data_IF_139406022613
#
_entry.id   IF_139406022613
#
_cell.length_a   1.000
_cell.length_b   1.000
_cell.length_c   1.000
_cell.angle_alpha   90.00
_cell.angle_beta   90.00
_cell.angle_gamma   90.00
#
_symmetry.space_group_name_H-M   'P 1'
#
loop_
_entity.id
_entity.type
_entity.pdbx_description
1 polymer ?
#
# COMPACT_ATOMS: atom_id res chain seq x y z
N UNK A 1 -25.35 16.89 34.78
CA UNK A 1 -24.73 15.32 33.73
C UNK A 1 -25.16 13.66 34.05
N UNK A 2 -25.65 13.18 33.39
CA UNK A 2 -26.26 11.84 33.62
C UNK A 2 -25.04 10.84 34.22
N UNK A 3 -25.10 10.25 35.15
CA UNK A 3 -24.63 9.51 35.99
C UNK A 3 -23.81 8.12 34.95
N UNK A 4 -23.08 8.26 34.49
CA UNK A 4 -22.32 7.18 33.41
C UNK A 4 -21.90 6.41 34.10
N UNK A 5 -22.44 4.99 33.85
CA UNK A 5 -22.27 3.85 34.74
C UNK A 5 -21.70 2.83 33.87
N UNK A 6 -19.72 3.33 34.35
CA UNK A 6 -18.89 2.96 33.43
C UNK A 6 -18.90 1.33 33.43
N UNK A 7 -19.33 0.59 34.57
CA UNK A 7 -19.50 -0.94 34.55
C UNK A 7 -21.13 -0.93 33.58
N UNK A 8 -21.46 -0.90 33.06
CA UNK A 8 -22.39 -0.95 31.92
C UNK A 8 -21.69 -0.89 30.55
N UNK A 9 -21.12 0.48 30.85
CA UNK A 9 -20.21 1.12 29.29
C UNK A 9 -19.21 0.08 29.06
N UNK A 10 -18.69 -0.62 30.05
CA UNK A 10 -17.60 -1.92 29.92
C UNK A 10 -18.07 -2.95 29.53
N UNK A 11 -19.05 -3.39 29.88
CA UNK A 11 -20.04 -4.77 29.82
C UNK A 11 -20.32 -4.79 28.29
N UNK A 12 -21.05 -3.55 28.13
CA UNK A 12 -21.97 -3.11 26.65
C UNK A 12 -20.98 -2.97 25.35
N UNK A 13 -19.82 -2.30 25.58
CA UNK A 13 -19.13 -1.60 24.65
C UNK A 13 -17.27 -2.83 24.92
N UNK A 14 -17.26 -3.70 25.66
CA UNK A 14 -16.19 -4.43 25.74
C UNK A 14 -15.34 -4.55 24.60
N UNK A 15 -15.72 -5.18 23.67
CA UNK A 15 -15.35 -5.06 22.16
C UNK A 15 -14.69 -3.72 21.64
N UNK A 16 -15.39 -2.75 21.72
CA UNK A 16 -14.47 -1.48 21.64
C UNK A 16 -13.50 -1.24 22.26
N UNK A 17 -13.59 -1.52 22.89
CA UNK A 17 -12.37 -1.09 24.74
C UNK A 17 -11.26 -1.78 23.84
N UNK A 18 -11.54 -3.39 23.59
CA UNK A 18 -10.44 -4.89 23.25
C UNK A 18 -9.76 -4.15 22.10
N UNK A 19 -10.58 -3.50 20.96
CA UNK A 19 -9.97 -3.11 19.92
C UNK A 19 -8.96 -1.47 19.71
N UNK A 20 -9.54 -0.93 21.35
CA UNK A 20 -8.84 0.24 21.42
C UNK A 20 -7.52 -0.11 21.52
N UNK A 21 -7.47 -0.93 23.12
CA UNK A 21 -6.35 -1.43 23.44
C UNK A 21 -5.38 -2.04 21.99
N UNK A 22 -6.13 -2.84 21.64
CA UNK A 22 -4.89 -3.73 20.48
C UNK A 22 -4.82 -2.50 19.69
N UNK A 23 -5.53 -1.33 19.36
CA UNK A 23 -5.02 -0.64 18.29
C UNK A 23 -3.70 0.27 19.35
N UNK A 24 -3.83 0.31 20.20
CA UNK A 24 -2.81 1.68 20.91
C UNK A 24 -1.56 0.63 21.23
N UNK A 25 -1.87 -0.68 21.33
CA UNK A 25 -0.71 -1.85 21.63
C UNK A 25 0.13 -2.12 20.16
N UNK A 26 -0.63 -2.29 19.25
CA UNK A 26 -0.12 -2.27 18.14
C UNK A 26 0.74 -1.08 17.27
N UNK A 27 0.18 0.00 17.61
CA UNK A 27 0.79 1.49 17.64
C UNK A 27 2.12 1.45 18.55
N UNK A 28 2.00 1.26 19.65
CA UNK A 28 2.81 1.68 20.45
C UNK A 28 4.60 0.55 19.74
N UNK A 29 3.75 -0.69 19.60
CA UNK A 29 4.77 -2.09 19.05
C UNK A 29 5.70 -1.45 17.60
N UNK A 30 4.51 -0.78 16.59
CA UNK A 30 5.16 -0.27 15.46
C UNK A 30 6.04 0.83 15.42
N UNK A 31 6.47 1.93 16.47
CA UNK A 31 7.04 2.69 16.93
C UNK A 31 8.51 2.56 16.07
N UNK A 32 8.69 3.23 14.62
CA UNK A 32 9.78 3.38 13.68
C UNK A 32 10.13 4.93 14.10
N UNK A 33 11.59 5.53 13.80
CA UNK A 33 11.95 6.47 12.75
C UNK A 33 12.00 6.61 11.56
N UNK A 34 11.16 7.37 11.14
CA UNK A 34 10.98 7.97 9.87
C UNK A 34 11.22 9.10 9.53
N UNK A 35 11.99 9.07 8.52
CA UNK A 35 12.56 9.67 7.53
C UNK A 35 11.67 10.34 6.16
N UNK A 36 11.04 11.71 6.53
CA UNK A 36 9.83 11.91 5.83
C UNK A 36 10.66 12.00 4.27
N UNK A 37 9.73 11.57 3.34
CA UNK A 37 10.07 11.99 1.93
C UNK A 37 8.27 12.94 1.27
N UNK A 38 8.33 13.45 2.38
CA UNK A 38 7.08 14.42 2.17
C UNK A 38 7.46 16.27 1.59
N UNK A 39 6.93 16.87 0.51
CA UNK A 39 6.90 17.92 0.40
C UNK A 39 7.64 19.05 1.43
N UNK A 40 7.10 18.61 2.73
CA UNK A 40 6.73 19.79 3.63
C UNK A 40 8.52 19.13 4.36
N UNK A 41 8.90 18.13 3.92
CA UNK A 41 10.10 17.76 4.59
C UNK A 41 11.51 18.06 3.83
N UNK A 42 11.33 18.22 2.24
CA UNK A 42 12.24 18.97 1.44
C UNK A 42 12.14 20.26 1.95
N UNK A 43 10.98 20.83 1.73
CA UNK A 43 11.65 22.27 2.17
C UNK A 43 12.16 22.53 3.28
N UNK A 44 12.10 21.67 4.62
CA UNK A 44 12.59 21.95 5.80
C UNK A 44 14.45 21.99 5.31
N UNK A 45 14.35 20.55 4.43
CA UNK A 45 15.95 20.75 4.49
C UNK A 45 16.34 21.66 3.89
N UNK A 46 15.68 22.29 2.84
CA UNK A 46 16.13 23.07 1.64
C UNK A 46 16.35 24.19 2.64
N UNK A 47 15.71 24.45 3.97
CA UNK A 47 16.17 26.34 4.65
C UNK A 47 17.18 25.65 5.66
N UNK A 48 17.40 24.12 5.52
CA UNK A 48 18.75 23.34 6.66
C UNK A 48 19.63 23.85 6.37
N UNK A 49 19.81 23.71 4.68
CA UNK A 49 20.90 23.74 4.11
C UNK A 49 21.72 25.36 3.68
N UNK A 50 20.03 25.85 3.39
CA UNK A 50 20.63 27.35 3.09
C UNK A 50 20.84 27.69 3.92
N UNK A 51 20.52 27.66 5.36
CA UNK A 51 21.10 28.10 6.79
C UNK A 51 22.85 27.82 7.45
N UNK A 52 23.13 26.72 6.65
CA UNK A 52 24.28 26.32 6.60
C UNK A 52 25.49 26.21 5.79
N UNK A 53 25.44 27.07 4.56
CA UNK A 53 26.03 27.08 3.31
C UNK A 53 25.97 29.17 2.76
N UNK A 54 26.64 29.21 2.19
CA UNK A 54 26.86 30.70 1.66
C UNK A 54 25.71 30.64 0.40
N UNK A 55 24.92 31.82 0.17
CA UNK A 55 24.54 31.96 -1.11
C UNK A 55 25.23 31.73 -2.52
N UNK A 56 24.80 31.40 -3.38
CA UNK A 56 25.30 30.78 -4.12
C UNK A 56 26.12 29.83 -4.56
N UNK A 57 25.86 28.50 -3.34
CA UNK A 57 26.69 27.25 -3.22
C UNK A 57 26.30 26.31 -4.10
N UNK A 58 26.62 25.73 -4.42
CA UNK A 58 26.01 24.25 -5.28
C UNK A 58 25.92 23.17 -4.38
N UNK A 59 24.64 22.69 -4.63
CA UNK A 59 24.24 21.29 -3.71
C UNK A 59 23.87 20.85 -4.68
N UNK A 60 24.06 19.54 -4.77
CA UNK A 60 24.02 18.12 -5.60
C UNK A 60 22.27 18.01 -4.43
N UNK A 61 21.48 17.33 -5.42
CA UNK A 61 20.40 16.38 -4.69
C UNK A 61 20.49 15.02 -5.13
N UNK A 62 20.35 13.79 -4.12
CA UNK A 62 20.30 12.46 -4.09
C UNK A 62 19.27 11.69 -3.65
N UNK A 63 18.53 11.59 -4.38
CA UNK A 63 17.28 10.23 -3.72
C UNK A 63 17.13 8.90 -4.40
N UNK A 64 16.68 8.06 -3.55
CA UNK A 64 16.91 6.90 -3.72
C UNK A 64 15.39 6.65 -4.60
N UNK A 65 15.53 6.06 -6.12
CA UNK A 65 14.18 5.76 -6.53
C UNK A 65 13.21 4.97 -5.86
N UNK A 66 11.78 5.41 -6.18
CA UNK A 66 10.65 4.99 -5.00
C UNK A 66 9.72 5.20 -5.07
N UNK A 67 8.84 5.48 -3.90
CA UNK A 67 7.80 5.78 -3.89
C UNK A 67 7.49 7.21 -3.38
N UNK A 68 7.07 8.10 -3.55
CA UNK A 68 7.03 9.88 -3.28
C UNK A 68 8.56 10.50 -3.36
N UNK A 69 9.43 9.64 -4.49
CA UNK A 69 10.99 10.31 -4.87
C UNK A 69 11.33 11.48 -5.65
N UNK A 70 10.20 11.27 -6.75
CA UNK A 70 10.02 13.02 -7.85
C UNK A 70 9.49 13.92 -7.27
N UNK A 71 8.34 13.42 -6.44
CA UNK A 71 7.69 14.76 -5.75
C UNK A 71 8.47 15.04 -4.75
N UNK A 72 9.20 14.74 -4.24
CA UNK A 72 10.41 14.87 -2.82
C UNK A 72 11.44 16.02 -3.62
N UNK A 73 11.92 15.14 -4.70
CA UNK A 73 13.18 15.37 -5.71
C UNK A 73 12.65 17.36 -6.06
N UNK A 74 11.13 17.08 -6.75
CA UNK A 74 10.94 18.21 -6.99
C UNK A 74 10.54 19.65 -6.51
N UNK A 75 10.25 19.14 -5.33
CA UNK A 75 9.77 20.35 -4.35
C UNK A 75 11.03 20.36 -3.84
N UNK A 76 11.75 19.64 -3.51
CA UNK A 76 13.24 20.13 -2.88
C UNK A 76 14.34 20.94 -3.82
N UNK A 77 14.18 20.58 -5.18
CA UNK A 77 14.99 21.18 -6.21
C UNK A 77 14.27 22.72 -5.89
N UNK A 78 12.86 22.64 -6.40
CA UNK A 78 12.42 24.25 -6.04
C UNK A 78 12.74 25.01 -4.98
N UNK A 79 12.24 24.22 -3.74
CA UNK A 79 13.20 25.41 -2.39
C UNK A 79 14.41 25.47 -2.07
N UNK A 80 15.43 25.00 -2.63
CA UNK A 80 16.87 25.04 -2.61
C UNK A 80 17.26 26.20 -3.86
N UNK A 81 16.38 26.51 -5.07
CA UNK A 81 16.02 27.58 -5.71
C UNK A 81 15.93 28.64 -4.98
N UNK A 82 14.85 28.68 -4.88
CA UNK A 82 14.13 30.18 -3.59
C UNK A 82 15.20 30.45 -2.77
N UNK A 83 15.82 29.54 -2.22
CA UNK A 83 16.73 30.00 -1.18
C UNK A 83 18.16 30.91 -1.59
N UNK A 84 18.27 30.91 -2.86
CA UNK A 84 19.59 31.41 -3.93
C UNK A 84 20.67 30.40 -3.79
N UNK A 85 20.43 29.11 -3.79
CA UNK A 85 21.66 27.88 -3.74
C UNK A 85 21.13 27.56 -5.61
N UNK A 86 22.76 26.99 -6.08
CA UNK A 86 22.89 26.43 -6.68
C UNK A 86 22.78 24.99 -7.17
N UNK A 87 21.23 24.06 -7.73
CA UNK A 87 21.47 22.80 -7.41
C UNK A 87 22.06 22.65 -9.14
N UNK A 88 23.13 21.92 -8.94
CA UNK A 88 23.89 21.18 -10.09
C UNK A 88 24.09 19.84 -10.89
N UNK A 89 23.27 19.30 -9.77
CA UNK A 89 23.16 17.63 -10.09
C UNK A 89 21.55 17.03 -9.22
N UNK A 90 21.13 16.79 -10.18
CA UNK A 90 19.35 16.01 -9.31
C UNK A 90 19.64 14.18 -9.67
N UNK A 91 19.93 13.60 -8.90
CA UNK A 91 20.01 11.92 -9.25
C UNK A 91 18.22 11.10 -8.26
N UNK A 92 17.56 10.74 -8.94
CA UNK A 92 17.04 10.14 -8.31
C UNK A 92 16.86 8.46 -9.31
N UNK A 93 18.30 7.60 -8.33
CA UNK A 93 18.33 6.44 -8.49
C UNK A 93 19.21 5.14 -7.56
N UNK A 94 19.54 4.38 -8.04
CA UNK A 94 21.13 3.32 -7.27
C UNK A 94 21.87 4.62 -6.97
N UNK A 95 22.41 4.09 -5.82
CA UNK A 95 24.00 4.55 -4.99
C UNK A 95 24.95 4.78 -6.32
N UNK A 96 24.86 3.69 -7.07
CA UNK A 96 25.91 3.56 -8.82
C UNK A 96 25.59 4.53 -9.31
N UNK A 97 24.36 5.26 -9.59
CA UNK A 97 24.34 6.38 -10.75
C UNK A 97 24.60 7.66 -9.88
N UNK A 98 24.10 7.43 -8.48
CA UNK A 98 24.31 8.70 -7.50
C UNK A 98 25.78 8.69 -7.47
N UNK A 99 26.87 7.57 -7.49
CA UNK A 99 28.39 8.23 -7.64
C UNK A 99 29.06 8.25 -8.93
N UNK A 100 28.12 8.08 -9.60
CA UNK A 100 28.77 8.28 -11.05
C UNK A 100 28.45 9.57 -11.76
N UNK A 101 27.50 10.43 -10.85
CA UNK A 101 27.26 11.47 -11.14
C UNK A 101 27.71 11.94 -10.25
N UNK A 102 28.36 12.29 -9.07
CA UNK A 102 29.07 12.89 -8.20
C UNK A 102 30.97 13.22 -8.92
N UNK A 103 31.11 11.99 -9.68
CA UNK A 103 32.33 11.55 -10.44
C UNK A 103 32.49 12.52 -11.10
N UNK A 104 31.42 12.83 -11.97
CA UNK A 104 31.07 13.13 -13.74
C UNK A 104 31.20 15.07 -13.41
N UNK A 105 31.25 15.49 -12.08
CA UNK A 105 30.97 16.94 -11.27
C UNK A 105 32.69 17.95 -11.43
N UNK A 106 32.08 18.54 -11.56
CA UNK A 106 33.89 19.22 -11.80
C UNK A 106 33.51 20.63 -11.35
N UNK A 107 32.39 20.67 -10.86
CA UNK A 107 31.76 21.75 -9.44
C UNK A 107 32.36 21.75 -8.00
N UNK A 108 33.22 22.20 -7.50
CA UNK A 108 33.35 22.18 -5.89
C UNK A 108 31.56 22.25 -5.85
N UNK A 109 31.62 21.01 -4.40
CA UNK A 109 30.13 21.05 -3.84
C UNK A 109 30.21 21.12 -2.50
N UNK A 110 29.49 22.04 -1.89
CA UNK A 110 28.95 22.80 -0.84
C UNK A 110 28.26 21.65 -0.24
N UNK A 111 27.32 21.21 -0.43
CA UNK A 111 26.26 20.41 -0.08
C UNK A 111 25.75 19.19 -0.97
N UNK A 112 25.39 18.08 -0.06
CA UNK A 112 24.66 16.99 -0.76
C UNK A 112 23.51 16.86 0.05
N UNK A 113 22.11 17.16 -0.72
CA UNK A 113 20.52 16.77 0.22
C UNK A 113 20.68 15.44 -0.43
N UNK A 114 20.70 14.83 0.74
CA UNK A 114 20.24 13.11 0.51
C UNK A 114 19.16 12.31 1.43
N UNK A 115 17.95 11.78 0.71
CA UNK A 115 17.08 11.12 1.00
C UNK A 115 17.71 10.06 2.12
N UNK A 116 17.39 9.31 3.20
CA UNK A 116 17.22 8.27 4.54
C UNK A 116 17.95 7.02 3.60
N UNK A 117 18.63 7.14 2.49
CA UNK A 117 18.59 5.83 2.06
C UNK A 117 20.59 6.26 1.39
N UNK A 118 20.25 7.58 0.39
CA UNK A 118 21.25 8.02 0.43
C UNK A 118 22.49 8.86 0.73
N UNK A 119 22.01 9.12 2.12
CA UNK A 119 22.93 9.58 3.08
C UNK A 119 23.46 8.69 4.24
N UNK A 120 22.93 7.16 3.70
CA UNK A 120 24.38 6.34 4.05
C UNK A 120 24.61 6.24 3.66
N UNK A 121 24.91 6.16 1.42
CA UNK A 121 25.62 6.00 0.79
C UNK A 121 26.78 7.06 0.70
N UNK A 122 26.20 8.68 1.39
CA UNK A 122 27.22 9.34 1.46
C UNK A 122 27.65 9.11 2.44
N UNK A 123 27.70 9.02 3.73
CA UNK A 123 28.82 9.07 4.73
C UNK A 123 29.59 7.42 4.67
N UNK A 124 29.05 7.09 3.92
CA UNK A 124 30.18 5.66 3.86
C UNK A 124 31.27 5.79 2.56
N UNK A 125 30.39 6.63 1.64
CA UNK A 125 31.21 6.71 0.06
C UNK A 125 32.03 8.13 -0.07
N UNK A 126 30.88 9.08 0.86
CA UNK A 126 31.86 10.66 0.12
C UNK A 126 33.65 10.79 1.08
N UNK A 127 33.75 10.67 1.67
CA UNK A 127 34.90 10.30 2.44
C UNK A 127 36.60 9.83 1.52
N UNK A 128 35.75 8.30 0.89
CA UNK A 128 37.09 7.97 -0.04
C UNK A 128 37.14 8.70 -1.53
N UNK A 129 35.68 9.76 -1.93
CA UNK A 129 35.58 9.91 -3.12
C UNK A 129 36.85 11.56 -3.06
N UNK A 130 36.24 12.17 -1.94
CA UNK A 130 37.11 13.18 -1.52
C UNK A 130 38.46 12.89 -1.34
N UNK A 131 38.97 12.20 -1.36
CA UNK A 131 40.50 11.00 -1.70
C UNK A 131 40.73 11.36 -2.80
N UNK A 132 40.27 11.00 -3.92
CA UNK A 132 40.36 10.97 -5.07
C UNK A 132 40.19 11.79 -6.10
N UNK A 133 39.30 12.70 -5.39
CA UNK A 133 38.11 14.16 -6.20
C UNK A 133 38.38 15.44 -4.79
N UNK A 134 39.43 16.37 -4.98
CA UNK A 134 39.67 17.29 -4.00
C UNK A 134 38.54 18.53 -4.07
N UNK A 135 37.68 18.43 -5.12
CA UNK A 135 36.30 19.71 -4.87
C UNK A 135 35.18 18.70 -4.19
N UNK A 136 35.27 17.64 -3.17
CA UNK A 136 34.44 17.16 -2.56
C UNK A 136 35.11 17.24 -1.02
N UNK A 137 35.95 17.24 -1.20
CA UNK A 137 36.27 17.31 0.52
C UNK A 137 36.21 18.23 1.03
N UNK A 138 35.12 19.24 1.11
CA UNK A 138 34.82 19.90 1.92
C UNK A 138 33.02 20.12 1.96
N UNK A 139 32.52 18.58 0.83
CA UNK A 139 30.88 18.86 1.01
C UNK A 139 30.55 18.41 2.16
N UNK A 140 29.38 18.29 2.44
CA UNK A 140 28.78 18.00 3.57
C UNK A 140 27.72 17.23 3.45
N UNK A 141 27.25 16.48 3.58
CA UNK A 141 25.62 15.45 3.45
C UNK A 141 24.62 16.21 4.35
N UNK A 142 23.12 16.15 3.73
CA UNK A 142 22.16 16.61 4.89
C UNK A 142 21.17 15.35 4.40
N UNK A 143 20.05 15.51 5.83
CA UNK A 143 19.04 14.32 5.41
C UNK A 143 18.04 15.25 6.00
N UNK A 144 16.68 15.11 5.54
CA UNK A 144 15.21 15.64 6.57
C UNK A 144 15.85 15.23 8.19
N UNK A 145 14.80 15.64 9.01
CA UNK A 145 14.91 15.53 10.61
C UNK A 145 13.59 14.55 10.60
N UNK A 146 14.38 13.16 11.00
CA UNK A 146 13.77 12.37 11.55
C UNK A 146 13.02 12.25 12.77
N UNK A 147 11.46 11.18 12.66
CA UNK A 147 10.85 11.67 13.35
C UNK A 147 10.16 10.28 14.21
N UNK A 148 9.91 10.19 15.51
CA UNK A 148 9.28 8.98 15.73
C UNK A 148 8.02 8.46 15.08
N UNK A 149 7.35 7.83 14.64
CA UNK A 149 5.71 7.56 14.08
C UNK A 149 5.80 6.08 14.30
N UNK A 150 4.38 6.00 14.55
CA UNK A 150 3.86 4.39 14.19
C UNK A 150 3.47 3.79 12.61
N UNK A 151 4.18 2.92 12.40
CA UNK A 151 3.82 2.19 11.13
C UNK A 151 1.82 1.67 10.90
N UNK A 152 1.70 1.45 11.84
CA UNK A 152 0.53 1.18 12.08
C UNK A 152 -0.61 1.94 11.31
N UNK A 153 -0.67 3.41 12.64
CA UNK A 153 -1.16 4.24 11.87
C UNK A 153 -0.59 5.80 10.89
N UNK A 154 0.02 4.65 9.59
CA UNK A 154 0.35 5.03 8.42
C UNK A 154 -1.17 5.06 8.06
N UNK A 155 -1.22 6.19 6.74
CA UNK A 155 -2.53 6.18 5.86
C UNK A 155 -2.57 5.02 4.95
N UNK A 156 -1.25 4.78 4.20
CA UNK A 156 -1.11 3.87 3.07
C UNK A 156 -1.29 2.46 4.20
N UNK A 157 -1.22 2.16 5.47
CA UNK A 157 -1.33 1.06 6.28
C UNK A 157 -2.79 0.66 6.73
N UNK A 158 -3.30 2.30 7.16
CA UNK A 158 -4.66 1.90 7.46
C UNK A 158 -5.65 1.47 6.14
N UNK A 159 -5.47 2.40 4.94
CA UNK A 159 -5.74 2.21 3.75
C UNK A 159 -5.78 0.65 3.39
N UNK A 160 -4.76 0.04 3.61
CA UNK A 160 -4.64 -1.43 3.22
C UNK A 160 -5.24 -2.20 4.42
N UNK A 161 -5.31 -1.87 5.89
CA UNK A 161 -6.16 -2.67 6.42
C UNK A 161 -7.70 -2.61 6.27
N UNK A 162 -8.37 -1.28 5.73
CA UNK A 162 -9.63 -0.97 5.34
C UNK A 162 -9.71 -1.81 4.24
N UNK A 163 -9.02 -2.06 3.38
CA UNK A 163 -9.28 -2.32 1.84
C UNK A 163 -9.79 -4.23 2.44
N UNK A 164 -8.54 -4.61 3.07
CA UNK A 164 -8.65 -6.35 3.54
C UNK A 164 -10.14 -6.77 4.29
N UNK A 165 -10.34 -5.69 5.38
CA UNK A 165 -11.48 -5.36 6.31
C UNK A 165 -12.72 -5.99 5.20
N UNK A 166 -12.83 -4.91 4.07
CA UNK A 166 -13.81 -4.15 3.04
C UNK A 166 -14.35 -5.67 2.75
N UNK A 167 -13.78 -6.87 2.30
CA UNK A 167 -14.32 -7.68 1.75
C UNK A 167 -14.79 -8.75 2.58
N UNK A 168 -14.84 -9.01 4.08
CA UNK A 168 -14.95 -9.71 5.24
C UNK A 168 -16.64 -8.86 5.48
N UNK A 169 -16.25 -7.31 5.50
CA UNK A 169 -17.53 -6.44 5.51
C UNK A 169 -18.62 -6.89 4.87
N UNK A 170 -18.74 -6.93 3.50
CA UNK A 170 -19.56 -7.43 2.67
C UNK A 170 -20.20 -8.28 2.24
N UNK A 171 -18.82 -9.72 3.03
CA UNK A 171 -19.95 -11.01 3.35
C UNK A 171 -20.29 -10.95 3.93
N UNK A 172 -20.11 -10.12 5.42
CA UNK A 172 -21.02 -10.11 6.62
C UNK A 172 -22.69 -9.47 6.31
N UNK A 173 -22.62 -8.74 5.44
CA UNK A 173 -24.06 -8.36 5.15
C UNK A 173 -24.72 -9.57 4.59
N UNK A 174 -24.22 -10.48 3.14
CA UNK A 174 -25.13 -11.51 2.98
C UNK A 174 -25.22 -12.83 4.22
N UNK A 175 -24.34 -12.81 5.25
CA UNK A 175 -24.29 -14.29 5.88
C UNK A 175 -25.37 -13.75 7.10
N UNK A 176 -25.87 -12.52 7.56
CA UNK A 176 -26.68 -11.98 8.38
C UNK A 176 -28.06 -12.37 7.95
N UNK A 177 -28.25 -12.60 6.39
CA UNK A 177 -29.48 -13.20 5.67
C UNK A 177 -29.31 -14.71 6.02
N UNK A 178 -28.23 -15.37 5.76
CA UNK A 178 -27.93 -16.99 6.50
C UNK A 178 -28.52 -16.93 8.16
N UNK A 179 -27.66 -16.28 8.75
CA UNK A 179 -27.77 -16.12 10.05
C UNK A 179 -29.22 -16.10 11.07
N UNK A 180 -29.76 -14.96 9.91
CA UNK A 180 -31.22 -15.22 10.63
C UNK A 180 -32.45 -16.01 10.24
N UNK A 181 -32.30 -16.66 9.25
CA UNK A 181 -32.68 -18.12 9.16
C UNK A 181 -32.46 -19.29 9.53
N UNK A 182 -31.54 -18.88 11.00
CA UNK A 182 -31.03 -20.19 11.52
C UNK A 182 -29.91 -20.95 10.62
N UNK A 183 -29.28 -20.86 9.66
CA UNK A 183 -28.56 -21.39 8.72
C UNK A 183 -26.96 -21.46 9.39
N UNK A 184 -26.32 -22.20 8.36
CA UNK A 184 -25.09 -21.91 8.70
C UNK A 184 -24.38 -22.18 7.09
N UNK A 185 -23.59 -21.00 6.82
CA UNK A 185 -23.24 -21.58 5.59
C UNK A 185 -21.25 -21.44 5.69
N UNK A 186 -20.66 -22.48 5.31
CA UNK A 186 -19.51 -23.03 5.19
C UNK A 186 -18.78 -22.64 3.87
N UNK A 187 -19.11 -22.48 2.70
CA UNK A 187 -18.61 -22.47 1.13
C UNK A 187 -18.51 -21.16 1.06
N UNK A 188 -18.68 -20.39 1.78
CA UNK A 188 -18.49 -18.53 1.58
C UNK A 188 -17.10 -18.10 1.29
N UNK A 189 -15.99 -18.69 2.23
CA UNK A 189 -15.01 -18.79 1.04
C UNK A 189 -14.31 -19.82 -0.01
N UNK A 190 -15.01 -20.63 -0.21
CA UNK A 190 -14.54 -21.36 -1.68
C UNK A 190 -15.32 -20.72 -2.84
N UNK A 191 -17.04 -20.06 -2.39
CA UNK A 191 -17.37 -19.62 -3.55
C UNK A 191 -17.07 -18.31 -4.05
N UNK A 192 -16.18 -17.54 -2.72
CA UNK A 192 -14.95 -16.54 -3.38
C UNK A 192 -14.28 -16.75 -4.47
N UNK A 193 -13.55 -17.55 -3.77
CA UNK A 193 -12.48 -17.87 -4.74
C UNK A 193 -12.66 -18.59 -6.08
N UNK A 194 -13.77 -19.59 -6.30
CA UNK A 194 -14.30 -19.86 -7.37
C UNK A 194 -15.09 -18.45 -7.76
N UNK A 195 -15.64 -17.36 -7.79
CA UNK A 195 -15.93 -16.22 -8.08
C UNK A 195 -14.76 -15.58 -8.43
N UNK A 196 -13.71 -15.48 -8.00
CA UNK A 196 -12.57 -14.98 -8.50
C UNK A 196 -12.03 -15.28 -10.06
N UNK A 197 -12.13 -16.83 -9.81
CA UNK A 197 -11.72 -17.29 -11.02
C UNK A 197 -12.64 -17.19 -12.47
N UNK A 198 -13.84 -17.36 -12.31
CA UNK A 198 -14.97 -17.62 -12.83
C UNK A 198 -14.52 -15.73 -13.55
N UNK A 199 -14.63 -14.84 -12.58
CA UNK A 199 -14.78 -13.58 -13.54
C UNK A 199 -12.88 -13.23 -13.75
N UNK A 200 -12.27 -13.68 -13.42
CA UNK A 200 -11.00 -13.76 -14.42
C UNK A 200 -10.50 -14.36 -15.89
N UNK A 201 -10.84 -15.83 -15.75
CA UNK A 201 -10.92 -16.17 -17.35
C UNK A 201 -12.11 -15.59 -17.98
N UNK A 202 -13.27 -15.27 -17.25
CA UNK A 202 -13.99 -14.39 -18.37
C UNK A 202 -13.86 -12.80 -19.07
N UNK A 203 -12.86 -12.47 -18.04
CA UNK A 203 -12.31 -11.07 -18.55
C UNK A 203 -11.05 -11.99 -19.40
N UNK A 204 -10.05 -12.74 -19.38
CA UNK A 204 -9.67 -13.06 -20.30
C UNK A 204 -9.77 -13.75 -21.56
N UNK A 205 -11.24 -14.11 -21.89
CA UNK A 205 -11.64 -15.23 -22.97
C UNK A 205 -12.20 -13.73 -23.88
N UNK A 206 -13.04 -12.94 -23.01
CA UNK A 206 -13.82 -11.74 -23.71
C UNK A 206 -13.19 -10.74 -24.30
N UNK A 207 -11.64 -10.42 -23.01
CA UNK A 207 -10.74 -8.96 -23.38
C UNK A 207 -9.61 -9.37 -24.03
N UNK A 208 -9.12 -10.74 -24.48
CA UNK A 208 -7.87 -10.95 -24.79
C UNK A 208 -6.44 -10.10 -23.85
N UNK A 209 -5.89 -9.83 -25.20
CA UNK A 209 -4.45 -8.63 -24.29
C UNK A 209 -4.99 -7.70 -24.27
N UNK A 210 -5.77 -7.04 -24.04
CA UNK A 210 -5.82 -5.68 -23.60
C UNK A 210 -8.20 -5.34 -22.95
N UNK A 211 -7.99 -6.14 -22.06
CA UNK A 211 -9.55 -6.17 -21.44
C UNK A 211 -9.48 -4.51 -21.10
N UNK A 212 -10.99 -4.27 -21.81
CA UNK A 212 -11.54 -3.12 -21.02
C UNK A 212 -12.26 -3.03 -20.31
N UNK A 213 -12.83 -1.90 -19.59
CA UNK A 213 -13.70 -1.92 -18.27
C UNK A 213 -15.26 -2.90 -18.81
N UNK A 214 -15.73 -2.85 -20.19
CA UNK A 214 -16.89 -3.10 -20.33
C UNK A 214 -16.30 -4.98 -20.25
N UNK A 215 -15.49 -6.13 -20.41
CA UNK A 215 -14.69 -6.69 -20.25
C UNK A 215 -14.98 -7.23 -18.78
N UNK A 216 -14.57 -6.52 -17.25
CA UNK A 216 -14.82 -6.23 -16.26
C UNK A 216 -15.63 -6.55 -15.85
N UNK A 217 -16.51 -5.46 -16.00
CA UNK A 217 -18.16 -5.70 -15.86
C UNK A 217 -19.16 -7.12 -16.07
N UNK A 218 -18.64 -7.36 -17.63
CA UNK A 218 -18.72 -9.05 -18.19
C UNK A 218 -18.34 -10.03 -17.56
N UNK A 219 -17.11 -9.99 -16.82
CA UNK A 219 -16.54 -11.03 -15.90
C UNK A 219 -16.91 -10.94 -14.42
N UNK A 220 -17.29 -9.64 -14.01
CA UNK A 220 -17.87 -9.78 -12.57
C UNK A 220 -19.72 -10.20 -12.31
N UNK A 221 -19.90 -10.05 -14.03
CA UNK A 221 -21.84 -10.62 -13.88
C UNK A 221 -21.50 -12.01 -13.78
N UNK A 222 -20.62 -12.49 -14.92
CA UNK A 222 -20.33 -14.01 -14.75
C UNK A 222 -20.14 -14.56 -13.28
N UNK A 223 -19.36 -14.21 -12.41
CA UNK A 223 -18.62 -14.59 -11.42
C UNK A 223 -20.05 -14.15 -10.48
N UNK A 224 -20.75 -13.41 -10.25
CA UNK A 224 -22.18 -12.94 -9.68
C UNK A 224 -23.36 -14.17 -10.22
N UNK A 225 -23.35 -14.82 -11.34
CA UNK A 225 -24.50 -15.44 -11.98
C UNK A 225 -23.93 -16.94 -11.67
N UNK A 226 -22.75 -17.38 -11.78
CA UNK A 226 -22.28 -18.61 -11.22
C UNK A 226 -22.82 -18.63 -9.72
N UNK A 227 -22.32 -17.75 -8.85
CA UNK A 227 -22.75 -17.51 -7.42
C UNK A 227 -23.81 -18.18 -6.98
N UNK A 228 -24.68 -17.61 -8.00
CA UNK A 228 -26.08 -16.79 -7.51
C UNK A 228 -26.59 -18.47 -7.88
N UNK A 229 -26.38 -18.76 -8.82
CA UNK A 229 -26.87 -20.44 -9.35
C UNK A 229 -26.50 -21.32 -8.35
N UNK A 230 -25.36 -21.27 -7.68
CA UNK A 230 -24.99 -22.58 -6.68
C UNK A 230 -25.91 -21.90 -5.11
N UNK A 231 -26.00 -20.73 -4.99
CA UNK A 231 -26.42 -20.15 -3.61
C UNK A 231 -27.87 -20.75 -3.87
N UNK A 232 -28.76 -20.53 -5.08
CA UNK A 232 -29.94 -20.99 -5.69
C UNK A 232 -30.25 -22.69 -5.39
N UNK A 233 -29.17 -23.30 -5.92
CA UNK A 233 -29.29 -24.72 -5.70
C UNK A 233 -29.17 -25.13 -4.22
N UNK A 234 -28.22 -24.52 -3.45
CA UNK A 234 -27.76 -24.77 -1.83
C UNK A 234 -29.29 -24.63 -1.24
N UNK A 235 -29.85 -23.08 -1.29
CA UNK A 235 -31.13 -23.04 -1.01
C UNK A 235 -32.16 -24.06 -1.53
N UNK A 236 -32.40 -24.39 -2.20
CA UNK A 236 -33.00 -25.37 -2.94
C UNK A 236 -33.48 -26.61 -2.04
N UNK A 237 -31.42 -27.19 -1.82
CA UNK A 237 -31.58 -28.09 -1.13
C UNK A 237 -31.94 -28.25 0.30
N UNK A 238 -31.72 -27.24 0.80
CA UNK A 238 -31.68 -27.11 2.27
C UNK A 238 -33.70 -27.06 2.42
N UNK A 239 -34.26 -25.93 1.63
CA UNK A 239 -35.33 -25.91 1.55
C UNK A 239 -36.93 -26.74 1.19
N UNK A 240 -36.35 -27.80 -0.13
CA UNK A 240 -37.03 -28.51 -0.90
C UNK A 240 -37.03 -29.96 -0.08
N UNK A 241 -35.52 -30.42 0.19
CA UNK A 241 -35.61 -31.81 0.80
C UNK A 241 -35.02 -31.78 2.27
N UNK A 242 -35.06 -30.71 2.92
CA UNK A 242 -35.23 -30.62 4.29
C UNK A 242 -33.57 -31.06 5.21
N UNK A 243 -32.37 -30.96 3.88
CA UNK A 243 -31.24 -31.47 4.29
C UNK A 243 -30.51 -29.97 5.20
N UNK A 244 -29.82 -30.73 6.55
CA UNK A 244 -29.36 -29.72 7.24
C UNK A 244 -28.39 -28.81 6.56
N UNK A 245 -28.67 -27.62 6.66
CA UNK A 245 -27.69 -26.17 5.66
C UNK A 245 -26.35 -26.46 6.31
N UNK A 246 -25.82 -27.27 7.23
CA UNK A 246 -24.69 -26.98 7.75
C UNK A 246 -23.77 -28.25 6.76
N UNK A 247 -25.02 -29.47 6.14
CA UNK A 247 -24.29 -30.26 5.12
C UNK A 247 -24.06 -30.26 4.21
N UNK A 248 -25.26 -29.22 3.60
CA UNK A 248 -25.15 -28.79 2.31
C UNK A 248 -24.24 -27.85 1.43
N UNK A 249 -23.99 -27.00 2.47
CA UNK A 249 -22.87 -25.81 2.62
C UNK A 249 -21.29 -26.62 3.11
N UNK A 250 -21.33 -27.63 3.51
CA UNK A 250 -20.03 -28.40 3.33
C UNK A 250 -19.55 -28.85 2.32
N UNK A 251 -21.04 -29.46 1.50
CA UNK A 251 -20.56 -30.28 0.13
C UNK A 251 -20.09 -29.43 -0.67
N UNK A 252 -21.29 -28.35 -0.35
CA UNK A 252 -20.62 -27.11 -1.82
C UNK A 252 -19.69 -26.03 -1.41
N UNK A 253 -18.44 -26.33 -0.85
CA UNK A 253 -17.84 -25.71 -0.07
C UNK A 253 -16.36 -26.86 -1.32
N UNK A 254 -16.98 -27.82 -0.91
CA UNK A 254 -15.65 -28.48 -1.14
C UNK A 254 -15.98 -28.46 -2.62
N UNK A 255 -16.99 -28.67 -3.31
CA UNK A 255 -17.18 -28.75 -5.02
C UNK A 255 -16.76 -27.30 -5.33
N UNK A 256 -17.06 -26.09 -5.07
CA UNK A 256 -16.92 -24.76 -5.14
C UNK A 256 -14.96 -24.77 -4.78
N UNK A 257 -14.45 -25.35 -4.11
CA UNK A 257 -13.30 -25.55 -4.61
C UNK A 257 -12.33 -25.87 -5.53
N UNK A 258 -12.91 -27.42 -5.71
CA UNK A 258 -12.79 -28.34 -6.51
C UNK A 258 -12.85 -27.49 -7.91
N UNK A 259 -13.59 -26.86 -8.12
CA UNK A 259 -14.24 -26.11 -9.56
C UNK A 259 -12.98 -24.70 -9.86
N UNK A 260 -12.85 -24.18 -8.62
CA UNK A 260 -11.78 -23.34 -8.28
C UNK A 260 -10.77 -23.68 -9.42
N UNK A 261 -10.53 -24.94 -8.38
CA UNK A 261 -8.99 -25.31 -8.63
C UNK A 261 -8.82 -25.87 -10.17
N UNK A 262 -9.90 -26.84 -10.92
CA UNK A 262 -9.79 -27.13 -11.72
C UNK A 262 -9.49 -25.85 -12.96
N UNK A 263 -10.60 -25.12 -12.89
CA UNK A 263 -10.85 -24.22 -14.02
C UNK A 263 -9.82 -23.06 -13.52
N UNK A 264 -9.32 -22.98 -12.55
CA UNK A 264 -7.70 -22.20 -12.18
C UNK A 264 -6.19 -22.64 -12.81
N UNK A 265 -6.28 -24.34 -13.32
CA UNK A 265 -5.38 -24.87 -13.38
C UNK A 265 -4.39 -25.29 -12.72
N UNK A 266 -4.81 -25.06 -11.44
CA UNK A 266 -3.93 -24.97 -10.04
C UNK A 266 -2.99 -23.70 -10.32
N UNK A 267 -2.86 -22.36 -10.60
CA UNK A 267 -2.70 -21.19 -11.14
C UNK A 267 -3.05 -20.24 -10.80
N UNK A 268 -2.58 -19.01 -10.47
CA UNK A 268 -2.89 -17.70 -10.41
C UNK A 268 -3.27 -17.19 -12.05
N UNK A 269 -4.84 -16.82 -12.42
CA UNK A 269 -5.03 -16.16 -13.42
C UNK A 269 -5.16 -14.60 -13.58
N UNK A 270 -3.80 -14.49 -13.89
CA UNK A 270 -3.43 -12.86 -14.12
C UNK A 270 -3.97 -11.74 -15.02
N UNK A 271 -4.75 -10.74 -14.46
CA UNK A 271 -5.64 -9.93 -15.22
C UNK A 271 -4.72 -8.48 -15.57
N UNK A 272 -4.14 -7.77 -16.40
CA UNK A 272 -4.06 -7.02 -16.71
C UNK A 272 -4.93 -6.16 -17.72
N UNK A 273 -5.20 -4.83 -17.40
CA UNK A 273 -6.45 -4.36 -18.28
C UNK A 273 -6.73 -2.65 -17.88
N UNK A 274 -6.87 -1.77 -18.53
CA UNK A 274 -7.08 -0.09 -18.39
C UNK A 274 -8.00 -0.32 -17.18
N UNK A 275 -8.73 -0.73 -16.63
CA UNK A 275 -9.58 -0.38 -15.24
C UNK A 275 -8.66 -1.10 -14.00
N UNK A 276 -7.57 -1.11 -13.81
CA UNK A 276 -6.41 -1.68 -12.93
C UNK A 276 -6.72 -0.64 -12.14
N UNK A 277 -7.01 0.74 -12.23
CA UNK A 277 -7.34 1.50 -11.45
C UNK A 277 -8.13 1.64 -10.05
N UNK A 278 -9.22 0.56 -10.26
CA UNK A 278 -10.53 0.35 -9.70
C UNK A 278 -9.62 -1.01 -8.78
N UNK A 279 -9.83 -0.29 -7.37
CA UNK A 279 -9.62 -0.94 -6.37
C UNK A 279 -7.75 -0.92 -5.81
N UNK A 280 -7.45 -0.39 -6.82
CA UNK A 280 -5.66 0.22 -5.96
C UNK A 280 -5.38 1.65 -5.49
N UNK A 281 -6.80 2.26 -5.38
CA UNK A 281 -6.62 3.54 -4.62
C UNK A 281 -5.79 4.30 -4.76
N UNK A 282 -4.67 4.22 -6.37
CA UNK A 282 -4.15 5.44 -6.86
C UNK A 282 -5.25 6.80 -7.16
N UNK A 283 -4.85 8.12 -6.45
CA UNK A 283 -5.30 9.28 -6.76
C UNK A 283 -5.44 9.42 -8.50
N UNK A 284 -5.97 10.16 -8.51
CA UNK A 284 -6.67 11.31 -9.89
C UNK A 284 -5.66 12.11 -9.72
#
# INVERSE_FOLDING_TARGET
MKDLDYGKLLSDYGNVLVLLILCLFVSFVSLEEQSPRSEAAAERLAKQIANKNSPGANVAILVRSGEGAEKFSKTLEAALANTGLTVTTNVIGNPAAARAALESQAAPLAAIAADEHMIVFCNEQLPKLAEESPHLAKTAAYQPIKHKWPNFLKRDNLLNVLKQISIVAIIAIGMTMVIITAGIDLSVGSLIAFSGVITALTIQQLGGSDPSLTHFLLGSAAGILACAAIGFGTGGLVTLFNIPAFIVTLGVMFIAKGLAFIFSESAPVPIEGSFAWLGRGADF
#
